data_IF_263118987253
#
_entry.id   IF_263118987253
#
_cell.length_a   1.000
_cell.length_b   1.000
_cell.length_c   1.000
_cell.angle_alpha   90.00
_cell.angle_beta   90.00
_cell.angle_gamma   90.00
#
_symmetry.space_group_name_H-M   'P 1'
#
loop_
_entity.id
_entity.type
_entity.pdbx_description
1 polymer ?
#
# COMPACT_ATOMS: atom_id res chain seq x y z
N UNK A 1 -3.35 28.70 -12.48
CA UNK A 1 -3.63 28.18 -11.12
C UNK A 1 -4.95 27.74 -11.47
N UNK A 2 -5.33 26.52 -10.68
CA UNK A 2 -6.76 25.66 -10.74
C UNK A 2 -7.83 26.05 -9.20
N UNK A 3 -7.01 26.94 -8.53
CA UNK A 3 -7.72 27.33 -7.45
C UNK A 3 -7.43 26.45 -5.94
N UNK A 4 -7.27 25.35 -6.28
CA UNK A 4 -6.74 24.14 -5.73
C UNK A 4 -5.87 24.60 -4.37
N UNK A 5 -6.10 24.41 -3.08
CA UNK A 5 -5.20 25.34 -1.79
C UNK A 5 -4.68 24.13 -1.70
N UNK A 6 -3.33 23.62 -1.26
CA UNK A 6 -2.39 22.95 -0.80
C UNK A 6 -2.23 22.96 0.94
N UNK A 7 -1.86 22.31 1.75
CA UNK A 7 -1.95 22.93 3.18
C UNK A 7 -1.24 21.71 3.45
N UNK A 8 -0.20 21.95 4.44
CA UNK A 8 1.15 21.44 5.01
C UNK A 8 0.46 21.65 6.62
N UNK A 9 0.18 20.26 7.49
CA UNK A 9 -0.43 20.58 8.39
C UNK A 9 0.11 19.87 9.23
N UNK A 10 0.25 20.05 11.14
CA UNK A 10 1.01 19.50 12.23
C UNK A 10 0.28 18.87 13.21
N UNK A 11 0.75 18.04 14.57
CA UNK A 11 -0.76 17.79 15.15
C UNK A 11 -1.75 16.96 14.80
N UNK A 12 -1.40 16.04 13.75
CA UNK A 12 -2.65 15.56 13.82
C UNK A 12 -3.23 14.16 15.08
N UNK A 13 -4.12 13.85 15.22
CA UNK A 13 -4.47 13.08 16.17
C UNK A 13 -3.55 11.66 16.31
N UNK A 14 -3.66 11.01 17.54
CA UNK A 14 -2.72 9.89 18.09
C UNK A 14 -3.51 9.04 18.86
N UNK A 15 -3.85 8.01 18.29
CA UNK A 15 -4.47 6.99 19.26
C UNK A 15 -2.91 5.87 20.28
N UNK A 16 -3.56 4.73 20.59
CA UNK A 16 -2.42 3.76 21.49
C UNK A 16 -2.07 2.66 20.00
N UNK A 17 -0.74 2.83 19.80
CA UNK A 17 -0.43 1.64 18.70
C UNK A 17 -0.07 2.28 17.58
N UNK A 18 -0.43 3.78 17.16
CA UNK A 18 0.10 4.18 16.23
C UNK A 18 1.70 4.60 16.04
N UNK A 19 2.31 3.88 14.40
CA UNK A 19 3.35 4.97 14.40
C UNK A 19 3.70 6.40 14.42
N UNK A 20 4.09 6.41 15.77
CA UNK A 20 5.04 7.72 16.18
C UNK A 20 5.67 8.25 15.39
N UNK A 21 5.97 9.42 14.66
CA UNK A 21 6.12 10.28 13.52
C UNK A 21 6.59 11.93 13.78
N UNK A 22 7.60 12.11 13.32
CA UNK A 22 7.87 13.92 13.87
C UNK A 22 6.88 14.49 13.49
N UNK A 23 6.38 15.36 14.51
CA UNK A 23 5.51 16.44 14.10
C UNK A 23 4.05 15.73 14.07
N UNK A 24 4.20 14.69 13.54
CA UNK A 24 2.77 14.01 13.38
C UNK A 24 2.19 15.13 11.95
N UNK A 25 2.68 15.13 11.03
CA UNK A 25 2.51 16.12 9.49
C UNK A 25 1.49 15.10 8.81
N UNK A 26 1.04 16.12 8.50
CA UNK A 26 -0.08 15.79 7.41
C UNK A 26 -0.80 16.57 6.52
N UNK A 27 -1.76 16.37 5.37
CA UNK A 27 -1.51 17.53 4.41
C UNK A 27 -2.84 17.50 4.06
N UNK A 28 -3.86 18.71 3.97
CA UNK A 28 -4.80 18.53 3.51
C UNK A 28 -5.47 19.74 2.07
N UNK A 29 -5.99 19.05 1.24
CA UNK A 29 -6.08 19.63 -0.12
C UNK A 29 -7.50 20.24 -0.22
N UNK A 30 -7.90 20.94 -0.17
CA UNK A 30 -9.37 21.76 -0.55
C UNK A 30 -9.28 22.31 -2.23
N UNK A 31 -10.43 21.52 -2.84
CA UNK A 31 -10.86 22.03 -4.08
C UNK A 31 -11.48 23.32 -4.27
N UNK A 32 -11.80 23.94 -5.33
CA UNK A 32 -12.43 25.12 -5.47
C UNK A 32 -13.89 25.05 -4.99
N UNK A 33 -14.75 23.76 -5.34
CA UNK A 33 -16.10 23.72 -4.95
C UNK A 33 -15.98 23.02 -2.99
N UNK A 34 -14.83 23.23 -2.52
CA UNK A 34 -14.31 23.11 -1.27
C UNK A 34 -14.65 21.60 -0.39
N UNK A 35 -14.22 20.32 -1.42
CA UNK A 35 -13.94 19.13 -1.32
C UNK A 35 -12.87 19.45 -0.29
N UNK A 36 -12.64 18.74 0.45
CA UNK A 36 -11.33 18.67 1.23
C UNK A 36 -11.01 16.89 1.11
N UNK A 37 -9.71 17.04 0.99
CA UNK A 37 -8.78 15.85 1.00
C UNK A 37 -7.61 15.28 1.96
N UNK A 38 -7.94 14.74 2.85
CA UNK A 38 -6.53 14.77 3.77
C UNK A 38 -5.97 13.67 3.79
N UNK A 39 -4.61 13.32 3.47
CA UNK A 39 -3.77 12.27 3.46
C UNK A 39 -2.58 12.63 4.96
N UNK A 40 -2.62 11.13 5.20
CA UNK A 40 -1.97 11.02 6.69
C UNK A 40 -2.35 11.63 7.73
N UNK A 41 -3.32 11.60 7.79
CA UNK A 41 -3.89 12.28 8.98
C UNK A 41 -4.43 11.24 9.91
N UNK A 42 -4.79 9.81 9.46
CA UNK A 42 -4.56 8.67 10.29
C UNK A 42 -5.99 8.49 10.72
N UNK A 43 -6.82 9.35 11.82
CA UNK A 43 -7.82 9.78 12.73
C UNK A 43 -8.92 10.58 11.71
N UNK A 44 -9.94 10.71 12.12
CA UNK A 44 -11.59 11.24 11.50
C UNK A 44 -11.00 12.50 12.03
N UNK A 45 -11.01 13.75 10.82
CA UNK A 45 -10.77 14.99 10.79
C UNK A 45 -12.17 15.93 11.76
N UNK A 46 -10.77 16.26 12.98
CA UNK A 46 -11.59 17.00 13.90
C UNK A 46 -11.81 15.78 14.97
N UNK A 47 -11.60 14.51 14.92
CA UNK A 47 -11.75 13.58 16.11
C UNK A 47 -10.38 13.51 17.54
N UNK A 48 -10.64 12.90 18.07
CA UNK A 48 -9.42 13.48 19.46
C UNK A 48 -8.77 11.82 19.25
N UNK A 49 -8.65 10.86 18.20
CA UNK A 49 -7.67 10.32 17.67
C UNK A 49 -8.00 8.94 18.33
N UNK A 50 -9.32 8.55 18.90
CA UNK A 50 -9.67 7.36 19.63
C UNK A 50 -10.70 6.65 18.77
N UNK A 51 -10.90 7.19 17.83
CA UNK A 51 -11.24 6.23 16.34
C UNK A 51 -10.35 5.28 15.76
N UNK A 52 -10.67 4.04 15.20
CA UNK A 52 -9.79 3.10 14.35
C UNK A 52 -8.93 4.00 13.94
N UNK A 53 -7.64 3.84 13.43
CA UNK A 53 -6.33 3.86 12.87
C UNK A 53 -6.74 3.84 11.43
N UNK A 54 -6.79 4.72 10.12
CA UNK A 54 -6.52 4.48 8.95
C UNK A 54 -5.60 3.78 8.41
N UNK A 55 -3.89 3.90 8.89
CA UNK A 55 -2.92 3.43 8.88
C UNK A 55 -2.28 3.98 7.49
N UNK A 56 -2.41 5.10 7.32
CA UNK A 56 -2.08 6.17 5.66
C UNK A 56 -1.22 6.58 5.63
N UNK A 57 -0.19 6.52 7.24
CA UNK A 57 1.60 7.13 7.12
C UNK A 57 2.36 6.00 7.00
N UNK A 58 3.26 5.99 6.27
CA UNK A 58 4.17 5.21 5.81
C UNK A 58 5.36 5.88 6.42
N UNK A 59 5.92 5.44 7.51
CA UNK A 59 7.41 6.19 7.99
C UNK A 59 8.46 5.44 7.64
N UNK A 60 9.98 6.03 7.61
CA UNK A 60 10.88 5.81 7.83
C UNK A 60 12.03 6.50 8.25
N UNK A 61 12.90 6.25 9.44
CA UNK A 61 14.00 6.94 10.20
C UNK A 61 14.87 7.13 8.95
N UNK A 62 14.50 9.18 9.90
CA UNK A 62 16.05 10.07 8.83
C UNK A 62 16.93 10.25 10.24
N UNK A 63 17.67 11.06 9.57
CA UNK A 63 19.08 11.22 10.66
C UNK A 63 18.67 12.86 10.31
N UNK A 64 18.93 13.56 11.66
CA UNK A 64 19.47 15.03 11.43
C UNK A 64 20.52 15.36 12.16
N UNK A 65 21.64 15.68 11.58
CA UNK A 65 22.48 15.62 11.37
C UNK A 65 23.01 17.58 12.18
N UNK A 66 21.78 18.36 11.76
CA UNK A 66 22.45 19.56 12.24
C UNK A 66 21.41 20.21 12.85
N UNK A 67 21.97 21.35 13.76
CA UNK A 67 21.34 22.48 14.47
C UNK A 67 19.75 22.98 13.59
N UNK A 68 18.78 22.81 13.99
CA UNK A 68 17.71 23.08 13.26
C UNK A 68 16.94 22.06 12.54
N UNK A 69 17.65 20.96 12.59
CA UNK A 69 17.10 20.08 11.36
C UNK A 69 15.60 19.63 12.59
N UNK A 70 14.76 18.89 11.89
CA UNK A 70 13.19 18.64 12.80
C UNK A 70 13.82 17.55 14.52
N UNK A 71 15.17 16.46 14.02
CA UNK A 71 15.09 16.01 15.00
C UNK A 71 16.50 15.91 15.28
N UNK A 72 16.56 17.06 15.74
CA UNK A 72 18.36 17.34 15.80
C UNK A 72 18.24 17.23 17.04
N UNK A 73 19.17 16.75 17.87
CA UNK A 73 19.84 16.74 19.62
C UNK A 73 21.21 16.45 19.60
N UNK A 74 21.34 17.59 20.57
CA UNK A 74 22.81 17.88 20.41
C UNK A 74 23.95 16.59 21.53
N UNK A 75 23.08 16.26 22.15
CA UNK A 75 22.86 15.30 23.24
C UNK A 75 23.23 13.91 22.91
N UNK A 76 22.58 13.42 21.65
CA UNK A 76 22.27 12.34 21.34
C UNK A 76 23.46 11.98 20.12
N UNK A 77 23.90 12.92 19.56
CA UNK A 77 24.98 12.42 18.23
C UNK A 77 24.37 12.11 17.31
N UNK A 78 24.84 10.81 17.16
CA UNK A 78 24.60 9.41 15.91
C UNK A 78 23.08 9.16 16.64
N UNK A 79 22.26 9.57 17.69
CA UNK A 79 20.90 9.08 18.46
C UNK A 79 20.26 10.37 17.80
N UNK A 80 20.60 11.16 16.74
CA UNK A 80 20.15 12.49 16.16
C UNK A 80 19.36 11.73 14.97
N UNK A 81 17.78 11.52 14.89
CA UNK A 81 16.99 10.57 14.25
C UNK A 81 15.76 10.46 14.91
N UNK A 82 15.03 10.05 14.06
CA UNK A 82 13.05 10.18 14.33
C UNK A 82 12.93 9.45 13.02
N UNK A 83 11.63 8.95 13.11
CA UNK A 83 10.54 8.50 12.39
C UNK A 83 10.00 9.82 11.52
N UNK A 84 10.25 9.55 10.23
CA UNK A 84 9.47 10.68 9.34
C UNK A 84 8.88 9.87 8.70
N UNK A 85 7.54 10.09 8.07
CA UNK A 85 6.70 10.22 7.34
C UNK A 85 7.30 10.30 5.67
N UNK A 86 7.39 9.23 4.84
CA UNK A 86 7.83 8.89 3.34
C UNK A 86 6.56 8.89 2.56
N UNK A 87 6.00 8.59 2.83
CA UNK A 87 3.94 8.88 2.18
C UNK A 87 2.92 8.84 2.35
N UNK A 88 2.13 9.59 2.66
CA UNK A 88 0.64 10.13 3.39
C UNK A 88 0.06 9.54 2.04
N UNK A 89 -1.15 8.86 2.34
CA UNK A 89 -2.07 7.92 1.31
C UNK A 89 -3.47 8.82 2.10
N UNK A 90 -4.25 8.82 1.22
CA UNK A 90 -5.32 9.41 1.28
C UNK A 90 -6.43 8.99 2.74
N UNK A 91 -6.83 9.74 3.50
CA UNK A 91 -7.59 8.99 4.82
C UNK A 91 -8.69 9.41 4.12
N UNK A 92 -9.33 10.32 4.10
CA UNK A 92 -10.77 11.00 4.26
C UNK A 92 -11.05 12.13 3.08
N UNK A 93 -12.22 11.87 2.59
CA UNK A 93 -12.79 13.02 1.62
C UNK A 93 -13.85 13.22 2.18
N UNK A 94 -13.83 14.66 2.72
CA UNK A 94 -15.37 14.98 3.22
C UNK A 94 -15.60 16.34 2.38
N UNK A 95 -17.15 16.59 1.82
CA UNK A 95 -17.50 17.55 1.16
C UNK A 95 -17.84 18.40 1.40
N UNK A 96 -18.43 19.60 1.26
CA UNK A 96 -19.13 21.62 1.92
C UNK A 96 -20.58 20.43 2.37
N UNK A 97 -21.21 19.24 1.81
CA UNK A 97 -22.56 18.98 2.86
C UNK A 97 -22.23 18.07 4.22
N UNK A 98 -20.84 17.98 4.56
CA UNK A 98 -19.81 17.07 5.54
C UNK A 98 -20.47 15.36 5.17
N UNK A 99 -20.55 15.23 3.96
CA UNK A 99 -20.18 13.70 3.29
C UNK A 99 -18.97 13.17 3.51
N UNK A 100 -18.78 12.00 4.07
CA UNK A 100 -17.13 10.90 4.53
C UNK A 100 -17.17 10.28 3.67
N UNK A 101 -15.67 10.09 2.79
CA UNK A 101 -15.57 8.84 2.46
C UNK A 101 -14.40 8.61 2.85
N UNK A 102 -14.20 7.23 3.53
CA UNK A 102 -13.07 6.90 4.73
C UNK A 102 -12.09 5.65 3.72
N UNK A 103 -10.59 5.66 3.67
CA UNK A 103 -9.81 5.11 3.36
C UNK A 103 -9.50 4.40 4.45
N UNK A 104 -9.17 3.05 4.45
CA UNK A 104 -8.11 2.00 5.20
C UNK A 104 -7.17 1.18 4.75
N UNK A 105 -6.10 1.18 5.31
CA UNK A 105 -4.64 0.22 4.56
C UNK A 105 -4.37 -0.48 5.84
N UNK A 106 -3.90 -1.89 5.54
CA UNK A 106 -2.54 -2.62 5.25
C UNK A 106 -1.35 -1.53 5.05
N UNK A 107 -0.07 -1.92 5.46
CA UNK A 107 1.25 -1.51 6.04
C UNK A 107 2.10 -2.88 6.09
N UNK A 108 3.10 -3.24 5.29
CA UNK A 108 3.78 -4.02 5.10
C UNK A 108 5.23 -3.13 5.87
N UNK A 109 5.84 -3.92 6.83
CA UNK A 109 6.85 -4.18 7.58
C UNK A 109 7.93 -4.07 6.98
N UNK A 110 9.42 -3.46 7.49
CA UNK A 110 10.85 -4.44 6.77
C UNK A 110 11.51 -3.76 8.02
N UNK A 111 12.77 -4.28 8.47
CA UNK A 111 14.12 -3.53 9.27
C UNK A 111 14.78 -3.16 8.18
N UNK A 112 16.44 -2.34 8.75
CA UNK A 112 17.25 -1.91 8.05
C UNK A 112 18.13 -2.02 9.16
N UNK A 113 19.86 -2.09 8.80
CA UNK A 113 20.88 -0.91 9.80
C UNK A 113 20.93 -0.14 9.84
N UNK A 114 20.16 0.66 10.36
CA UNK A 114 20.38 2.36 10.75
C UNK A 114 21.74 2.70 10.75
N UNK A 115 22.75 3.35 10.06
CA UNK A 115 23.97 3.87 10.22
C UNK A 115 24.94 2.87 9.91
N UNK A 116 24.73 2.09 9.10
CA UNK A 116 25.63 1.19 8.80
C UNK A 116 26.30 1.63 7.19
N UNK A 117 27.91 1.34 7.86
CA UNK A 117 28.59 1.73 6.73
C UNK A 117 29.31 0.71 5.54
N UNK A 118 29.39 0.46 4.76
CA UNK A 118 30.36 -0.49 3.44
C UNK A 118 31.37 -0.53 4.25
N UNK A 119 32.22 -2.35 4.69
CA UNK A 119 33.18 -2.74 5.58
C UNK A 119 33.07 -1.82 6.69
N UNK A 120 32.11 -1.17 7.62
CA UNK A 120 32.35 -0.78 8.60
C UNK A 120 31.33 -1.91 9.99
N UNK A 121 31.17 -1.33 10.78
CA UNK A 121 30.34 -1.87 11.96
C UNK A 121 29.07 -2.42 11.79
N UNK A 122 28.34 -3.25 12.03
CA UNK A 122 27.14 -3.26 12.17
C UNK A 122 26.07 -2.17 12.54
N UNK A 123 24.80 -1.46 11.69
CA UNK A 123 24.29 -0.32 12.45
C UNK A 123 23.35 -0.99 13.52
N UNK A 124 22.40 -0.37 13.96
CA UNK A 124 21.23 -0.45 14.67
C UNK A 124 19.59 -0.82 13.72
N UNK A 125 19.41 -1.84 13.99
CA UNK A 125 18.52 -2.57 12.98
C UNK A 125 17.14 -1.93 13.43
N UNK A 126 16.46 -1.73 12.15
CA UNK A 126 15.35 -0.25 12.74
C UNK A 126 13.87 -0.56 12.02
N UNK A 127 12.80 -0.99 12.56
CA UNK A 127 11.49 -1.21 12.12
C UNK A 127 11.12 0.65 10.92
N UNK A 128 10.91 -0.38 9.76
CA UNK A 128 10.19 1.49 8.96
C UNK A 128 8.70 0.56 8.28
N UNK A 129 8.16 1.16 7.53
CA UNK A 129 6.84 0.60 6.62
C UNK A 129 7.55 0.62 5.43
N UNK A 130 7.85 -0.39 4.46
CA UNK A 130 8.14 -0.31 3.35
C UNK A 130 7.02 -0.26 1.88
N UNK A 131 5.89 -0.47 2.81
CA UNK A 131 4.95 -0.56 1.57
C UNK A 131 3.85 -0.48 2.46
N UNK A 132 2.40 -0.13 1.60
CA UNK A 132 0.63 -0.28 1.96
C UNK A 132 -0.30 -0.18 1.17
N UNK A 133 -0.85 -0.98 1.67
CA UNK A 133 -1.73 -1.33 0.21
C UNK A 133 -3.22 -1.02 0.83
N UNK A 134 -4.72 -0.46 0.05
CA UNK A 134 -5.97 0.01 0.25
C UNK A 134 -6.21 -1.39 0.02
N UNK A 135 -7.06 -1.59 1.76
CA UNK A 135 -7.87 -2.66 1.99
C UNK A 135 -9.84 -1.98 2.36
N UNK A 136 -9.94 -1.24 2.43
CA UNK A 136 -11.31 -0.77 2.47
C UNK A 136 -11.67 1.08 2.15
N UNK A 137 -12.70 1.24 1.26
CA UNK A 137 -13.28 2.43 0.75
C UNK A 137 -14.24 2.59 1.66
N UNK A 138 -14.62 3.10 2.46
CA UNK A 138 -16.30 3.20 2.67
C UNK A 138 -16.88 5.00 2.69
N UNK A 139 -18.03 4.42 2.34
CA UNK A 139 -19.07 5.76 1.67
C UNK A 139 -20.12 5.48 2.06
N UNK A 140 -21.25 6.65 2.21
CA UNK A 140 -22.52 6.82 2.24
C UNK A 140 -22.05 7.33 3.92
N UNK A 141 -21.47 8.08 4.58
CA UNK A 141 -21.31 8.49 5.67
C UNK A 141 -21.45 10.00 5.97
N UNK A 142 -21.93 10.48 7.17
CA UNK A 142 -21.72 11.97 7.64
C UNK A 142 -20.78 11.92 8.27
N UNK A 143 -19.32 13.01 8.61
CA UNK A 143 -18.62 13.41 9.46
C UNK A 143 -19.17 13.46 10.80
N UNK A 144 -20.27 14.16 10.60
CA UNK A 144 -20.46 14.19 12.35
C UNK A 144 -21.11 13.39 13.14
N UNK A 145 -21.75 12.31 12.18
CA UNK A 145 -21.82 10.66 12.84
C UNK A 145 -21.06 10.31 13.21
N UNK A 146 -19.90 10.07 12.67
CA UNK A 146 -18.53 9.27 12.41
C UNK A 146 -18.11 9.93 14.05
N UNK A 147 -18.03 10.63 13.91
CA UNK A 147 -17.23 11.81 14.82
C UNK A 147 -18.01 11.40 17.09
N UNK A 148 -19.45 11.76 16.70
CA UNK A 148 -20.13 11.66 17.46
C UNK A 148 -19.92 10.02 18.52
N UNK A 149 -19.70 9.21 16.89
CA UNK A 149 -19.73 7.64 17.87
C UNK A 149 -18.11 6.91 17.57
N UNK A 150 -17.29 8.00 17.42
CA UNK A 150 -15.91 7.41 17.37
C UNK A 150 -15.62 6.62 16.43
N UNK A 151 -16.18 6.81 15.19
CA UNK A 151 -15.84 5.82 13.86
C UNK A 151 -16.90 4.57 13.64
N UNK A 152 -17.24 4.14 14.77
CA UNK A 152 -18.30 2.88 15.13
C UNK A 152 -18.94 2.86 14.28
N UNK A 153 -19.30 3.59 13.85
CA UNK A 153 -20.71 3.26 12.54
C UNK A 153 -19.63 2.54 11.23
N UNK A 154 -20.50 1.73 11.11
CA UNK A 154 -20.28 1.28 9.68
C UNK A 154 -20.90 1.62 8.42
N UNK A 155 -19.84 1.92 7.30
CA UNK A 155 -20.52 2.48 6.27
C UNK A 155 -21.60 2.00 5.66
N UNK A 156 -22.41 2.81 5.04
CA UNK A 156 -23.45 2.62 4.16
C UNK A 156 -23.53 1.54 2.91
N UNK A 157 -22.14 1.91 2.48
CA UNK A 157 -21.66 0.96 1.34
C UNK A 157 -19.95 0.81 1.34
N UNK A 158 -19.79 0.31 1.11
CA UNK A 158 -17.90 -0.23 0.93
C UNK A 158 -17.15 -0.83 -0.63
N UNK A 159 -16.03 -0.67 -0.45
CA UNK A 159 -15.23 -1.18 -1.51
C UNK A 159 -13.80 -1.95 -1.13
N UNK A 160 -13.96 -3.27 -0.97
CA UNK A 160 -12.84 -4.24 -0.63
C UNK A 160 -11.88 -4.32 -1.22
N UNK A 161 -11.00 -4.63 -0.89
CA UNK A 161 -9.69 -4.83 -2.14
C UNK A 161 -9.07 -6.04 -1.10
N UNK A 162 -9.19 -7.49 -1.94
CA UNK A 162 -8.23 -8.65 -1.50
C UNK A 162 -7.46 -9.20 -2.17
N UNK A 163 -6.08 -9.54 -1.38
CA UNK A 163 -4.67 -9.37 -1.93
C UNK A 163 -4.19 -11.09 -1.40
N UNK A 164 -2.90 -11.63 -2.15
CA UNK A 164 -2.58 -12.19 -2.28
C UNK A 164 -1.15 -12.03 -2.22
N UNK A 165 -0.02 -13.42 -2.08
CA UNK A 165 1.01 -13.48 -2.35
C UNK A 165 1.82 -12.71 -3.94
N UNK A 166 2.56 -12.44 -3.93
CA UNK A 166 3.10 -12.62 -5.63
C UNK A 166 3.86 -13.74 -5.58
N UNK A 167 3.10 -14.90 -5.40
CA UNK A 167 3.39 -16.06 -5.75
C UNK A 167 1.89 -17.34 -6.22
N UNK A 168 2.45 -17.86 -6.92
CA UNK A 168 1.26 -18.56 -7.60
C UNK A 168 1.38 -20.16 -6.95
N UNK A 169 0.41 -20.49 -6.86
CA UNK A 169 0.85 -21.80 -5.49
C UNK A 169 1.07 -23.17 -6.79
N UNK A 170 2.37 -23.93 -6.16
CA UNK A 170 2.20 -24.88 -7.03
C UNK A 170 3.09 -26.16 -6.05
N UNK A 171 2.45 -27.38 -5.76
CA UNK A 171 3.01 -28.57 -5.69
C UNK A 171 3.20 -28.13 -3.99
N UNK A 172 4.23 -28.37 -2.90
CA UNK A 172 4.42 -27.70 -1.20
C UNK A 172 4.79 -26.30 -1.82
N UNK A 173 4.07 -25.82 -2.06
CA UNK A 173 4.56 -24.39 -2.58
C UNK A 173 2.79 -23.25 -2.66
N UNK A 174 2.69 -23.00 -1.09
CA UNK A 174 1.20 -22.71 -1.02
C UNK A 174 1.32 -20.93 -1.08
N UNK A 175 2.52 -20.46 -1.24
CA UNK A 175 2.31 -18.97 -1.10
C UNK A 175 2.12 -18.07 0.35
N UNK A 176 2.17 -18.98 1.30
CA UNK A 176 2.15 -18.47 2.41
C UNK A 176 3.42 -17.49 3.00
N UNK A 177 3.04 -16.49 3.89
CA UNK A 177 4.43 -15.56 3.83
C UNK A 177 5.58 -15.93 4.48
N UNK A 178 5.16 -16.98 5.68
CA UNK A 178 6.35 -17.64 6.55
C UNK A 178 6.58 -18.72 5.39
N UNK A 179 6.64 -18.92 4.21
CA UNK A 179 7.43 -19.72 2.66
C UNK A 179 7.82 -18.42 1.99
N UNK A 180 7.70 -17.46 2.13
CA UNK A 180 8.67 -16.13 1.35
C UNK A 180 10.01 -16.19 2.30
N UNK A 181 10.59 -16.84 2.07
CA UNK A 181 12.12 -17.14 1.97
C UNK A 181 13.28 -17.26 1.32
N UNK A 182 14.48 -16.93 1.48
CA UNK A 182 15.53 -16.88 0.54
C UNK A 182 15.70 -17.83 -0.22
N UNK A 183 15.33 -19.26 0.48
CA UNK A 183 15.36 -20.49 -0.03
C UNK A 183 14.62 -20.91 -1.20
N UNK A 184 12.89 -20.30 -0.71
CA UNK A 184 11.73 -20.37 -1.82
C UNK A 184 11.60 -18.67 -2.95
N UNK A 185 13.03 -18.26 -2.77
CA UNK A 185 12.61 -16.86 -3.87
C UNK A 185 12.37 -17.45 -4.93
N UNK A 186 12.75 -18.76 -5.76
CA UNK A 186 12.24 -18.80 -7.09
C UNK A 186 10.76 -18.68 -7.28
N UNK A 187 10.23 -18.64 -6.52
CA UNK A 187 8.45 -18.68 -5.91
C UNK A 187 8.25 -17.38 -5.87
N UNK A 188 8.75 -16.58 -5.70
CA UNK A 188 8.69 -14.76 -5.97
C UNK A 188 9.94 -14.32 -6.94
N UNK A 189 9.24 -14.60 -8.13
CA UNK A 189 10.37 -14.15 -9.24
C UNK A 189 10.47 -12.49 -9.00
N UNK A 190 9.46 -11.55 -8.97
CA UNK A 190 9.68 -10.33 -9.32
C UNK A 190 9.82 -9.87 -7.94
N UNK A 191 9.34 -10.37 -6.79
CA UNK A 191 9.92 -9.61 -5.36
C UNK A 191 10.94 -9.76 -4.88
N UNK A 192 11.99 -8.56 -4.73
CA UNK A 192 13.16 -8.78 -4.35
C UNK A 192 13.70 -9.38 -2.58
N UNK A 193 13.21 -10.89 -2.80
CA UNK A 193 13.10 -11.79 -1.43
C UNK A 193 14.71 -11.39 -0.47
N UNK A 194 15.65 -11.12 -1.07
CA UNK A 194 16.96 -10.66 -0.94
C UNK A 194 17.34 -9.34 0.62
N UNK A 195 16.09 -8.48 0.07
CA UNK A 195 15.72 -7.56 0.64
C UNK A 195 14.89 -7.27 2.08
N UNK A 196 13.92 -8.56 2.02
CA UNK A 196 13.55 -8.87 3.13
C UNK A 196 14.07 -8.86 4.52
N UNK A 197 13.93 -8.32 5.46
CA UNK A 197 14.71 -8.02 6.46
C UNK A 197 13.90 -7.88 7.78
N UNK A 198 13.62 -9.02 8.37
CA UNK A 198 12.44 -9.15 9.56
C UNK A 198 13.24 -10.40 10.35
N UNK A 199 14.39 -10.60 10.55
CA UNK A 199 15.35 -11.54 11.48
C UNK A 199 16.46 -10.70 12.03
N UNK A 200 17.17 -11.39 12.76
CA UNK A 200 17.83 -10.06 13.76
C UNK A 200 19.34 -10.16 12.99
N UNK A 201 19.58 -11.45 12.21
CA UNK A 201 20.97 -11.67 11.57
C UNK A 201 20.98 -10.54 10.33
N UNK A 202 19.80 -10.18 10.05
CA UNK A 202 19.78 -9.00 8.32
C UNK A 202 20.62 -8.01 8.37
N UNK A 203 21.65 -8.07 7.17
CA UNK A 203 22.55 -6.86 7.03
C UNK A 203 21.84 -5.36 6.68
N UNK A 204 20.85 -5.80 5.51
CA UNK A 204 20.75 -4.63 4.76
C UNK A 204 21.03 -3.40 5.34
N UNK A 205 21.76 -2.45 4.97
CA UNK A 205 22.17 -1.05 5.56
C UNK A 205 21.43 0.13 4.65
N UNK A 206 20.22 -0.14 4.09
CA UNK A 206 19.29 1.16 3.77
C UNK A 206 17.60 0.25 3.63
N UNK A 207 17.26 1.52 3.56
CA UNK A 207 15.55 1.41 3.51
C UNK A 207 15.21 0.68 1.98
N UNK A 208 14.20 -0.07 1.68
CA UNK A 208 14.18 -0.79 0.39
C UNK A 208 12.41 -1.02 0.83
N UNK A 209 12.22 -0.72 -0.63
CA UNK A 209 10.49 0.00 -0.75
C UNK A 209 10.00 -1.13 -2.20
N UNK A 210 9.10 -2.12 -1.78
CA UNK A 210 8.41 -2.99 -2.57
C UNK A 210 7.51 -3.56 -1.58
N UNK A 211 5.94 -3.98 -2.51
CA UNK A 211 5.32 -4.86 -1.82
C UNK A 211 5.14 -6.27 -2.34
N UNK A 212 5.27 -7.11 -1.38
CA UNK A 212 4.49 -8.64 -1.99
C UNK A 212 3.12 -9.12 -1.77
N UNK A 213 2.41 -8.32 -2.06
CA UNK A 213 0.77 -8.26 -2.48
C UNK A 213 0.58 -7.95 -3.96
N UNK A 214 -0.50 -9.14 -4.58
CA UNK A 214 -0.98 -8.49 -5.20
C UNK A 214 -2.49 -8.86 -5.18
N UNK A 215 -3.23 -7.44 -6.20
CA UNK A 215 -4.89 -7.69 -6.01
C UNK A 215 -5.83 -8.45 -6.36
N UNK A 216 -6.19 -9.75 -5.77
CA UNK A 216 -7.01 -11.01 -6.31
C UNK A 216 -8.56 -10.50 -6.68
N UNK A 217 -9.22 -9.78 -5.48
CA UNK A 217 -10.50 -9.33 -5.93
C UNK A 217 -10.69 -7.71 -5.33
N UNK A 218 -11.97 -7.47 -5.98
CA UNK A 218 -12.38 -6.54 -5.22
C UNK A 218 -13.78 -6.59 -5.22
N UNK A 219 -14.39 -6.14 -4.10
CA UNK A 219 -15.82 -6.61 -3.95
C UNK A 219 -16.42 -5.24 -3.32
N UNK A 220 -17.53 -4.71 -4.02
CA UNK A 220 -18.68 -3.69 -3.39
C UNK A 220 -19.91 -4.25 -2.39
N UNK A 221 -19.53 -3.89 -1.30
CA UNK A 221 -20.59 -3.95 -0.53
C UNK A 221 -21.61 -3.41 -0.11
N UNK A 222 -22.84 -3.50 0.10
CA UNK A 222 -23.93 -2.00 0.92
C UNK A 222 -24.42 -2.75 2.46
N UNK A 223 -24.63 -2.15 2.90
CA UNK A 223 -25.07 -1.99 4.30
C UNK A 223 -26.56 -2.22 4.14
N UNK A 224 -26.76 -3.76 5.11
CA UNK A 224 -28.35 -4.30 4.91
C UNK A 224 -28.79 -4.83 6.53
N UNK A 225 -29.81 -4.31 6.97
CA UNK A 225 -29.97 -4.71 8.34
C UNK A 225 -29.06 -4.79 9.46
N UNK A 226 -27.75 -4.30 9.64
CA UNK A 226 -27.12 -3.60 10.19
C UNK A 226 -25.41 -4.90 9.77
N UNK A 227 -25.90 -5.57 8.74
CA UNK A 227 -24.83 -6.24 8.19
C UNK A 227 -24.66 -6.19 6.97
N UNK A 228 -22.87 -6.22 6.34
CA UNK A 228 -22.54 -6.16 4.63
C UNK A 228 -23.09 -6.81 4.04
N UNK A 229 -23.75 -7.45 3.17
CA UNK A 229 -23.82 -7.68 1.90
C UNK A 229 -22.94 -7.16 0.94
N UNK A 230 -22.40 -8.25 0.16
CA UNK A 230 -22.14 -8.21 -1.03
C UNK A 230 -22.91 -7.88 -2.19
N UNK A 231 -22.79 -7.04 -2.91
CA UNK A 231 -23.59 -6.81 -4.15
C UNK A 231 -22.46 -7.16 -5.64
N UNK A 232 -21.43 -6.90 -5.59
CA UNK A 232 -20.75 -7.46 -6.59
C UNK A 232 -19.29 -7.76 -6.26
N UNK A 233 -18.63 -8.64 -7.27
CA UNK A 233 -17.04 -8.80 -7.03
C UNK A 233 -16.74 -9.06 -8.08
N UNK A 234 -15.51 -8.57 -8.25
CA UNK A 234 -14.67 -8.26 -9.70
C UNK A 234 -13.21 -8.92 -9.52
N UNK A 235 -13.11 -10.27 -9.70
CA UNK A 235 -12.14 -11.34 -9.94
C UNK A 235 -10.91 -10.90 -10.90
N UNK A 236 -9.68 -11.19 -10.17
CA UNK A 236 -8.46 -10.66 -11.28
C UNK A 236 -7.04 -11.98 -11.35
N UNK A 237 -7.68 -12.71 -12.41
CA UNK A 237 -6.70 -13.53 -12.81
C UNK A 237 -5.25 -12.90 -12.86
N UNK A 238 -3.84 -13.51 -12.36
CA UNK A 238 -2.85 -12.79 -13.10
C UNK A 238 -2.11 -14.26 -13.26
N UNK A 239 -0.97 -14.10 -14.11
CA UNK A 239 0.26 -14.98 -14.02
C UNK A 239 1.59 -14.32 -14.04
N UNK A 240 2.10 -14.93 -13.49
CA UNK A 240 3.86 -14.86 -13.22
C UNK A 240 4.77 -15.24 -14.83
N UNK A 241 4.07 -14.36 -15.53
CA UNK A 241 4.69 -14.72 -17.00
C UNK A 241 6.36 -14.28 -17.27
N UNK A 242 6.81 -15.80 -17.93
CA UNK A 242 7.71 -16.07 -18.57
C UNK A 242 8.22 -14.77 -19.89
N UNK A 243 9.27 -13.83 -19.99
CA UNK A 243 9.64 -12.81 -20.44
C UNK A 243 10.46 -13.32 -21.83
N UNK A 244 10.78 -14.76 -21.86
CA UNK A 244 11.27 -15.33 -22.82
C UNK A 244 12.15 -15.04 -23.05
N UNK A 245 13.39 -14.04 -22.29
CA UNK A 245 14.79 -13.35 -22.20
C UNK A 245 15.61 -14.05 -21.65
N UNK A 246 15.41 -14.82 -20.19
CA UNK A 246 16.10 -15.37 -19.07
C UNK A 246 15.83 -14.36 -18.14
N UNK A 247 15.08 -13.41 -18.36
CA UNK A 247 15.09 -12.25 -17.18
C UNK A 247 14.06 -12.77 -16.22
N UNK A 248 13.98 -12.20 -15.13
CA UNK A 248 13.06 -13.08 -13.93
C UNK A 248 11.61 -13.09 -14.53
N UNK A 249 10.64 -13.48 -14.11
CA UNK A 249 9.15 -13.71 -14.17
C UNK A 249 8.56 -12.66 -13.89
N UNK A 250 7.42 -12.21 -14.12
CA UNK A 250 6.68 -10.74 -13.77
C UNK A 250 4.71 -10.66 -14.04
N UNK A 251 4.58 -10.21 -12.67
CA UNK A 251 3.19 -10.22 -12.43
C UNK A 251 2.33 -9.82 -14.09
N UNK A 252 1.59 -10.49 -14.31
CA UNK A 252 0.74 -10.14 -15.33
C UNK A 252 -0.85 -10.31 -15.10
N UNK A 253 -1.65 -9.45 -15.42
CA UNK A 253 -3.26 -9.40 -15.47
C UNK A 253 -3.73 -10.10 -16.76
N UNK A 254 -4.15 -11.07 -16.34
CA UNK A 254 -4.85 -11.96 -17.42
C UNK A 254 -6.49 -11.68 -17.85
N UNK A 255 -7.24 -11.05 -16.69
CA UNK A 255 -8.50 -11.02 -16.89
C UNK A 255 -9.19 -10.45 -15.39
N UNK A 256 -10.25 -9.76 -15.92
CA UNK A 256 -11.23 -9.16 -14.64
C UNK A 256 -12.55 -10.01 -15.33
N UNK A 257 -13.26 -10.84 -14.29
CA UNK A 257 -14.23 -11.44 -14.18
C UNK A 257 -15.21 -10.57 -13.21
N UNK A 258 -16.34 -10.38 -13.41
CA UNK A 258 -17.30 -9.79 -12.98
C UNK A 258 -18.57 -10.47 -12.43
N UNK A 259 -18.66 -10.90 -11.11
CA UNK A 259 -19.34 -11.91 -10.46
C UNK A 259 -20.41 -11.36 -9.50
N UNK A 260 -21.92 -10.73 -10.24
CA UNK A 260 -22.49 -10.10 -9.36
C UNK A 260 -23.51 -11.46 -8.37
N UNK A 261 -23.80 -10.88 -7.06
CA UNK A 261 -24.28 -11.70 -6.27
C UNK A 261 -25.75 -11.11 -5.74
N UNK A 262 -25.71 -9.40 -5.23
CA UNK A 262 -26.23 -8.84 -4.73
C UNK A 262 -27.37 -9.67 -3.35
N UNK A 263 -26.44 -10.60 -2.70
CA UNK A 263 -26.98 -11.40 -2.00
C UNK A 263 -27.90 -13.00 -2.30
N UNK A 264 -28.09 -12.75 -3.26
CA UNK A 264 -28.59 -14.09 -4.36
C UNK A 264 -27.12 -15.07 -4.97
N UNK A 265 -27.38 -16.16 -5.42
CA UNK A 265 -26.18 -16.73 -5.64
C UNK A 265 -25.36 -16.15 -7.25
N UNK A 266 -24.18 -16.71 -6.71
CA UNK A 266 -23.29 -16.00 -7.70
C UNK A 266 -23.34 -16.40 -8.73
N UNK A 267 -23.60 -15.13 -10.00
CA UNK A 267 -23.67 -15.11 -11.02
C UNK A 267 -22.26 -15.33 -11.69
N UNK A 268 -22.01 -16.63 -12.01
CA UNK A 268 -20.48 -17.32 -12.66
C UNK A 268 -20.10 -16.95 -14.21
N UNK A 269 -21.48 -17.16 -14.59
CA UNK A 269 -21.33 -17.15 -15.81
C UNK A 269 -21.23 -16.10 -17.16
N UNK A 270 -20.77 -14.91 -16.36
CA UNK A 270 -20.53 -13.82 -17.09
C UNK A 270 -18.98 -13.81 -17.35
N UNK A 271 -19.16 -13.69 -18.91
CA UNK A 271 -17.71 -13.85 -19.59
C UNK A 271 -16.58 -12.68 -18.69
N UNK A 272 -15.21 -13.28 -19.03
CA UNK A 272 -14.66 -12.51 -18.22
C UNK A 272 -13.88 -11.62 -19.37
N UNK A 273 -13.22 -10.06 -19.03
CA UNK A 273 -12.84 -9.50 -19.47
C UNK A 273 -11.35 -9.73 -20.10
N UNK A 274 -10.66 -10.68 -21.47
CA UNK A 274 -8.89 -10.83 -20.91
C UNK A 274 -8.25 -9.71 -21.74
N UNK A 275 -7.05 -9.84 -21.34
CA UNK A 275 -6.25 -9.05 -21.92
C UNK A 275 -4.91 -10.40 -22.60
N UNK A 276 -4.72 -9.52 -24.13
CA UNK A 276 -3.62 -10.79 -24.20
C UNK A 276 -2.60 -9.67 -24.62
N UNK A 277 -1.63 -10.42 -25.03
CA UNK A 277 0.01 -9.74 -24.77
C UNK A 277 0.96 -10.52 -25.74
N UNK A 278 1.86 -9.56 -25.94
CA UNK A 278 3.19 -9.66 -27.20
C UNK A 278 3.82 -8.71 -26.04
N UNK A 279 4.84 -9.71 -25.71
CA UNK A 279 6.20 -9.50 -25.26
C UNK A 279 7.24 -9.08 -25.97
N UNK A 280 7.76 -7.02 -25.65
CA UNK A 280 8.30 -6.59 -26.25
C UNK A 280 9.45 -6.00 -25.38
N UNK A 281 10.88 -5.52 -25.99
CA UNK A 281 12.08 -4.89 -25.33
C UNK A 281 11.72 -4.15 -25.23
N UNK A 282 12.33 -3.77 -23.20
CA UNK A 282 12.42 -2.73 -22.97
C UNK A 282 13.55 -1.60 -22.43
N UNK A 283 14.72 -2.62 -22.82
CA UNK A 283 15.78 -1.77 -23.44
C UNK A 283 16.39 -1.24 -24.42
N UNK A 284 17.08 -0.33 -25.21
CA UNK A 284 17.18 -0.21 -26.13
C UNK A 284 18.74 -1.05 -26.83
N UNK A 285 18.74 -1.37 -27.65
CA UNK A 285 19.61 -2.36 -28.50
C UNK A 285 21.18 -2.26 -27.92
N UNK A 286 21.80 -2.25 -26.92
CA UNK A 286 22.82 -1.92 -26.63
C UNK A 286 24.18 -2.64 -27.04
N UNK A 287 25.65 -2.51 -26.62
CA UNK A 287 26.82 -2.85 -26.91
C UNK A 287 27.10 -4.29 -26.99
N UNK A 288 27.68 -5.09 -27.43
CA UNK A 288 28.48 -6.67 -27.34
C UNK A 288 29.33 -6.62 -25.97
N UNK A 289 29.05 -7.97 -25.44
CA UNK A 289 27.92 -8.76 -24.99
C UNK A 289 26.55 -7.72 -24.61
N UNK A 290 25.41 -8.42 -25.96
CA UNK A 290 24.26 -7.95 -25.54
C UNK A 290 23.82 -8.19 -24.39
N UNK A 291 23.02 -7.13 -23.13
CA UNK A 291 22.22 -7.21 -21.53
C UNK A 291 20.58 -7.69 -22.51
N UNK A 292 20.30 -9.10 -21.35
CA UNK A 292 19.16 -9.09 -21.77
C UNK A 292 17.94 -7.92 -22.11
N UNK A 293 17.21 -8.15 -23.50
CA UNK A 293 16.40 -6.87 -23.56
C UNK A 293 15.67 -6.75 -22.52
N UNK A 294 15.35 -6.51 -21.62
CA UNK A 294 14.64 -6.75 -20.53
C UNK A 294 12.80 -7.04 -20.90
N UNK A 295 12.35 -8.21 -21.46
CA UNK A 295 11.25 -7.91 -22.40
C UNK A 295 9.83 -8.08 -20.99
N UNK A 296 9.56 -6.91 -21.40
CA UNK A 296 7.41 -6.86 -20.92
C UNK A 296 6.79 -7.60 -21.55
N UNK A 297 5.54 -7.27 -20.36
CA UNK A 297 4.41 -7.61 -21.57
C UNK A 297 3.44 -6.13 -22.17
N UNK A 298 2.78 -6.06 -23.18
CA UNK A 298 1.92 -5.27 -23.94
C UNK A 298 1.09 -5.74 -24.56
N UNK A 299 -0.24 -5.20 -23.48
CA UNK A 299 -1.41 -5.22 -24.17
C UNK A 299 -1.49 -5.07 -25.80
N UNK A 300 -1.87 -6.24 -26.49
CA UNK A 300 -2.25 -6.19 -28.13
C UNK A 300 -3.35 -6.36 -27.93
N UNK A 301 -4.97 -6.93 -27.56
CA UNK A 301 -5.93 -7.34 -27.33
C UNK A 301 -6.63 -7.23 -26.05
N UNK A 302 -7.69 -7.11 -26.45
CA UNK A 302 -8.48 -7.74 -25.38
C UNK A 302 -10.04 -8.12 -25.58
N UNK A 303 -10.47 -9.33 -24.81
CA UNK A 303 -11.65 -9.88 -25.92
C UNK A 303 -12.16 -10.23 -24.23
N UNK A 304 -13.77 -10.93 -24.52
CA UNK A 304 -14.67 -11.21 -23.70
C UNK A 304 -15.22 -12.63 -23.90
#
# INVERSE_FOLDING_TARGET
>A
DDGTKVEQLTGAPKGAGDVDYNGREYWRITTPEGVQYYFGLNHLPGGDGSDPAANSVLTVPVYSPNSGDPCYDAAKGKGSWCQMAWRWQLDYVVDPHGNLTTYTYATEGNKYQRGRLPGGPAGTLTDYQRAGYVQEIGYGQRLSEQLAVKGANAPAAKVVFTVAERCIASGTITCSEDQRTTANATSWPDTPIDQICTDNSCTTGAPTFFTTKRLTSISTRIQVNGAPRTVDTYNLTQELADPGDGTKHLLQLDSVQRVPSNGQPDLTTLPAVQFQYKMRANRIDGLVPASPQFMRPRIQGITT
#
